data_IF_978102172342
#
_entry.id   IF_978102172342
#
_cell.length_a   1.000
_cell.length_b   1.000
_cell.length_c   1.000
_cell.angle_alpha   90.00
_cell.angle_beta   90.00
_cell.angle_gamma   90.00
#
_symmetry.space_group_name_H-M   'P 1'
#
loop_
_entity.id
_entity.type
_entity.pdbx_description
1 polymer ?
#
# COMPACT_ATOMS: atom_id res chain seq x y z
N UNK A 1 4.98 13.92 -15.58
CA UNK A 1 3.81 14.38 -14.26
C UNK A 1 4.70 14.72 -12.99
N UNK A 2 4.14 16.14 -12.91
CA UNK A 2 4.50 15.94 -11.42
C UNK A 2 4.14 15.38 -10.13
N UNK A 3 4.24 15.47 -9.48
CA UNK A 3 2.99 14.31 -8.06
C UNK A 3 2.22 15.01 -7.54
N UNK A 4 1.19 14.23 -6.98
CA UNK A 4 -0.15 14.04 -6.52
C UNK A 4 0.49 14.72 -5.43
N UNK A 5 -0.42 15.82 -4.55
CA UNK A 5 -0.92 16.55 -3.69
C UNK A 5 -2.17 16.86 -3.18
N UNK A 6 -2.12 16.19 -1.80
CA UNK A 6 -3.15 16.03 -0.42
C UNK A 6 -2.60 17.23 0.72
N UNK A 7 -3.47 18.24 0.36
CA UNK A 7 -3.37 19.06 1.57
C UNK A 7 -4.32 19.02 2.66
N UNK A 8 -4.32 18.57 3.96
CA UNK A 8 -5.19 18.61 4.82
C UNK A 8 -5.27 20.19 5.65
N UNK A 9 -6.63 20.22 7.10
CA UNK A 9 -6.75 21.40 7.33
C UNK A 9 -5.85 21.80 8.76
N UNK A 10 -5.15 20.85 8.85
CA UNK A 10 -4.20 20.54 9.81
C UNK A 10 -2.82 20.78 9.38
N UNK A 11 -2.58 21.67 8.19
CA UNK A 11 -1.24 21.94 7.01
C UNK A 11 -0.27 20.94 7.03
N UNK A 12 -0.69 19.93 7.38
CA UNK A 12 0.20 18.46 6.78
C UNK A 12 0.22 18.24 5.48
N UNK A 13 0.93 18.19 4.79
CA UNK A 13 1.08 18.14 3.10
C UNK A 13 1.58 16.71 2.95
N UNK A 14 0.38 15.91 2.72
CA UNK A 14 1.26 14.43 1.87
C UNK A 14 1.49 15.00 0.30
N UNK A 15 2.63 14.38 -0.30
CA UNK A 15 2.60 14.21 -1.74
C UNK A 15 3.32 12.83 -1.97
N UNK A 16 2.91 12.56 -3.24
CA UNK A 16 2.75 11.13 -4.05
C UNK A 16 3.59 11.14 -5.26
N UNK A 17 4.80 11.04 -5.22
CA UNK A 17 5.46 11.22 -6.30
C UNK A 17 6.02 9.38 -6.98
N UNK A 18 6.61 9.71 -8.36
CA UNK A 18 7.14 8.78 -8.70
C UNK A 18 8.71 8.22 -8.50
N UNK A 19 8.48 6.80 -7.53
CA UNK A 19 10.13 6.33 -7.44
C UNK A 19 10.82 6.44 -7.85
N UNK A 20 12.53 6.94 -7.57
CA UNK A 20 13.43 7.07 -7.79
C UNK A 20 14.05 5.87 -7.50
N UNK A 21 15.61 5.45 -8.11
CA UNK A 21 16.21 4.01 -6.99
C UNK A 21 16.16 4.64 -5.94
N UNK A 22 17.12 5.96 -5.74
CA UNK A 22 17.36 6.77 -4.37
C UNK A 22 16.51 6.52 -3.22
N UNK A 23 15.25 6.83 -3.96
CA UNK A 23 13.62 7.27 -3.00
C UNK A 23 13.51 5.49 -2.21
N UNK A 24 13.84 4.55 -3.33
CA UNK A 24 13.37 3.14 -2.89
C UNK A 24 14.33 2.57 -2.18
N UNK A 25 15.41 2.91 -2.48
CA UNK A 25 16.86 2.74 -1.36
C UNK A 25 16.50 3.23 -0.02
N UNK A 26 16.62 4.47 0.17
CA UNK A 26 15.99 5.01 1.53
C UNK A 26 14.68 4.17 1.96
N UNK A 27 13.88 3.86 1.12
CA UNK A 27 13.01 3.49 2.25
C UNK A 27 13.47 1.38 2.51
N UNK A 28 13.68 0.90 1.74
CA UNK A 28 14.69 -0.42 2.22
C UNK A 28 15.18 0.04 3.48
N UNK A 29 16.47 1.02 3.62
CA UNK A 29 16.73 0.88 5.02
C UNK A 29 15.84 1.69 5.80
N UNK A 30 14.85 1.83 5.48
CA UNK A 30 13.27 2.93 6.93
C UNK A 30 12.38 1.72 6.96
N UNK A 31 12.03 0.49 6.25
CA UNK A 31 11.44 -0.48 6.08
C UNK A 31 10.76 -0.43 8.00
N UNK A 32 9.22 -1.08 7.83
CA UNK A 32 8.75 -0.91 9.42
C UNK A 32 8.70 -2.50 9.78
N UNK A 33 9.60 -2.70 10.44
CA UNK A 33 10.02 -4.18 10.81
C UNK A 33 8.60 -4.98 10.45
N UNK A 34 7.03 -4.80 10.58
CA UNK A 34 6.03 -5.63 10.44
C UNK A 34 6.10 -5.97 9.22
N UNK A 35 6.10 -4.46 8.77
CA UNK A 35 5.98 -4.84 6.98
C UNK A 35 6.92 -5.68 6.33
N UNK A 36 8.38 -5.54 6.46
CA UNK A 36 9.26 -6.47 6.14
C UNK A 36 8.89 -8.12 6.56
N UNK A 37 8.01 -8.28 7.66
CA UNK A 37 8.06 -9.34 7.77
C UNK A 37 6.88 -9.96 7.16
N UNK A 38 5.76 -9.16 6.77
CA UNK A 38 4.52 -9.21 5.87
C UNK A 38 5.32 -9.70 4.71
N UNK A 39 5.99 -9.11 4.19
CA UNK A 39 6.63 -8.95 2.83
C UNK A 39 7.03 -10.77 2.69
N UNK A 40 7.85 -11.34 3.81
CA UNK A 40 8.58 -12.47 3.58
C UNK A 40 7.55 -13.57 4.03
N UNK A 41 6.04 -12.91 4.73
CA UNK A 41 5.11 -14.45 4.33
C UNK A 41 4.75 -14.56 3.79
N UNK A 42 4.17 -13.35 3.14
CA UNK A 42 3.00 -13.38 1.72
C UNK A 42 3.67 -13.45 0.26
N UNK A 43 4.90 -13.33 -0.01
CA UNK A 43 5.76 -13.43 -0.98
C UNK A 43 6.65 -14.87 -0.92
N UNK A 44 7.00 -14.96 0.49
CA UNK A 44 8.25 -16.39 0.27
C UNK A 44 9.33 -16.04 0.25
N UNK A 45 9.84 -14.52 0.09
CA UNK A 45 11.11 -13.99 0.38
C UNK A 45 11.06 -12.93 0.94
N UNK A 46 12.52 -12.41 1.38
CA UNK A 46 12.96 -11.31 2.02
C UNK A 46 12.81 -9.98 1.18
N UNK A 47 12.51 -8.91 1.60
CA UNK A 47 11.74 -7.58 1.56
C UNK A 47 13.38 -6.97 0.06
N UNK A 48 14.12 -6.94 0.67
CA UNK A 48 15.84 -6.98 0.30
C UNK A 48 15.98 -7.61 -1.08
N UNK A 49 15.43 -9.07 -1.13
CA UNK A 49 16.45 -9.97 -2.49
C UNK A 49 14.91 -9.77 -3.39
N UNK A 50 13.97 -8.62 -2.89
CA UNK A 50 12.97 -8.16 -4.08
C UNK A 50 13.29 -6.61 -4.42
N UNK A 51 14.47 -6.31 -3.98
CA UNK A 51 14.60 -4.58 -4.42
C UNK A 51 15.33 -4.38 -5.95
N UNK A 52 15.84 -5.29 -6.27
CA UNK A 52 16.48 -4.83 -7.71
C UNK A 52 15.21 -5.36 -8.62
N UNK A 53 14.30 -5.38 -8.20
CA UNK A 53 13.11 -5.97 -9.36
C UNK A 53 12.28 -4.89 -9.02
N UNK A 54 12.21 -4.53 -7.59
CA UNK A 54 11.14 -3.06 -7.79
C UNK A 54 11.63 -1.84 -8.44
N UNK A 55 13.19 -1.84 -8.34
CA UNK A 55 13.90 -0.89 -8.59
C UNK A 55 13.36 -1.04 -10.23
N UNK A 56 13.88 -2.02 -10.86
CA UNK A 56 13.28 -2.33 -12.53
C UNK A 56 12.22 -1.83 -13.22
N UNK A 57 11.34 -1.77 -11.78
CA UNK A 57 9.91 -1.51 -12.16
C UNK A 57 9.38 -0.05 -11.21
N UNK A 58 10.30 0.27 -11.11
CA UNK A 58 9.52 1.55 -10.47
C UNK A 58 9.30 2.82 -11.34
N UNK A 59 8.70 2.70 -11.80
CA UNK A 59 7.47 3.25 -12.79
C UNK A 59 6.35 3.06 -12.44
N UNK A 60 6.20 1.70 -12.10
CA UNK A 60 5.14 1.42 -11.46
C UNK A 60 4.93 1.72 -9.51
N UNK A 61 6.14 2.08 -9.08
CA UNK A 61 5.97 2.82 -8.12
C UNK A 61 5.82 4.05 -7.17
N UNK A 62 5.27 4.19 -6.58
CA UNK A 62 4.61 5.46 -5.52
C UNK A 62 5.85 5.49 -4.24
N UNK A 63 5.87 6.90 -3.95
CA UNK A 63 7.18 7.02 -2.90
C UNK A 63 5.92 8.46 -2.28
N UNK A 64 5.37 8.08 -0.96
CA UNK A 64 4.64 9.02 -0.21
C UNK A 64 5.32 9.29 0.91
N UNK A 65 5.42 10.82 1.15
CA UNK A 65 6.46 11.90 1.89
C UNK A 65 5.05 12.88 2.76
N UNK A 66 4.96 13.04 3.93
CA UNK A 66 4.29 14.02 4.67
C UNK A 66 5.47 15.24 4.83
N UNK A 67 5.03 16.04 4.52
CA UNK A 67 6.12 17.67 4.99
C UNK A 67 7.72 16.91 4.55
N UNK A 68 8.34 16.35 3.16
CA UNK A 68 9.26 15.88 3.33
C UNK A 68 9.80 14.94 4.13
N UNK A 69 8.95 14.07 4.87
CA UNK A 69 9.34 12.74 5.89
C UNK A 69 8.68 11.76 4.80
N UNK A 70 9.72 10.86 4.80
CA UNK A 70 9.39 9.66 3.67
C UNK A 70 7.86 8.90 4.60
N UNK A 71 7.46 8.36 4.23
CA UNK A 71 5.95 7.57 5.09
C UNK A 71 6.32 6.08 4.49
N UNK A 72 6.51 5.77 3.19
CA UNK A 72 6.62 4.63 2.48
C UNK A 72 6.39 4.64 1.37
N UNK A 73 6.36 3.28 0.56
CA UNK A 73 5.86 3.45 -0.99
C UNK A 73 5.05 2.55 -0.68
N UNK A 74 4.05 2.84 -2.27
CA UNK A 74 3.24 1.70 -2.78
C UNK A 74 2.49 1.86 -4.16
N UNK A 75 1.44 1.35 -4.60
CA UNK A 75 1.39 1.01 -5.97
C UNK A 75 -0.09 0.50 -6.15
N UNK A 76 -0.54 0.58 -7.82
CA UNK A 76 -1.90 -0.17 -7.44
C UNK A 76 -1.60 -0.71 -8.83
N UNK A 77 -2.38 -1.55 -9.21
CA UNK A 77 -2.41 -2.43 -10.81
C UNK A 77 -3.80 -3.01 -11.01
N UNK A 78 -4.10 -3.35 -11.97
CA UNK A 78 -5.72 -4.19 -12.35
C UNK A 78 -5.35 -5.70 -12.07
N UNK A 79 -5.77 -6.01 -11.43
CA UNK A 79 -6.45 -7.25 -11.41
C UNK A 79 -6.04 -8.09 -12.51
N UNK A 80 -5.60 -9.38 -13.01
CA UNK A 80 -5.23 -10.23 -13.74
C UNK A 80 -6.13 -11.40 -13.37
N UNK A 81 -7.80 -11.18 -14.27
CA UNK A 81 -8.45 -12.53 -14.26
C UNK A 81 -8.80 -12.98 -15.45
N UNK A 82 -8.36 -13.99 -15.64
CA UNK A 82 -8.27 -14.66 -16.90
C UNK A 82 -9.64 -15.10 -17.31
N UNK A 83 -10.50 -14.83 -16.50
CA UNK A 83 -11.98 -15.52 -17.21
C UNK A 83 -13.15 -14.12 -17.14
N UNK A 84 -12.57 -13.42 -16.55
CA UNK A 84 -14.01 -11.54 -16.33
C UNK A 84 -12.97 -10.55 -16.72
N UNK A 85 -13.16 -9.90 -17.67
CA UNK A 85 -12.71 -9.08 -18.57
C UNK A 85 -13.20 -7.63 -18.21
N UNK A 86 -14.32 -7.71 -17.50
CA UNK A 86 -15.46 -6.19 -17.17
C UNK A 86 -15.23 -5.84 -15.51
N UNK A 87 -15.28 -7.37 -14.84
CA UNK A 87 -15.34 -6.86 -13.11
C UNK A 87 -14.13 -6.67 -12.60
N UNK A 88 -13.03 -6.45 -13.52
CA UNK A 88 -11.77 -6.64 -12.71
C UNK A 88 -10.98 -5.66 -11.47
N UNK A 89 -10.75 -6.16 -10.49
CA UNK A 89 -10.61 -4.57 -9.67
C UNK A 89 -9.38 -4.27 -9.55
N UNK A 90 -8.79 -3.61 -9.07
CA UNK A 90 -7.53 -3.06 -8.72
C UNK A 90 -6.53 -3.77 -7.18
N UNK A 91 -5.45 -4.38 -7.64
CA UNK A 91 -4.87 -4.63 -6.37
C UNK A 91 -3.84 -3.58 -5.91
N UNK A 92 -3.92 -3.28 -4.86
CA UNK A 92 -3.20 -2.30 -3.86
C UNK A 92 -2.54 -2.86 -2.99
N UNK A 93 -0.93 -2.05 -2.99
CA UNK A 93 -0.06 -2.52 -1.91
C UNK A 93 0.40 -1.01 -1.62
N UNK A 94 0.81 -1.44 -0.37
CA UNK A 94 1.86 -0.28 0.21
C UNK A 94 2.55 -0.89 1.74
N UNK A 95 4.09 -0.46 1.42
CA UNK A 95 4.53 -0.74 2.51
C UNK A 95 5.15 0.46 3.41
N UNK A 96 5.01 0.88 4.54
CA UNK A 96 5.64 2.32 5.28
C UNK A 96 7.08 2.07 6.00
N UNK A 97 7.40 2.79 6.39
CA UNK A 97 8.30 3.41 8.18
C UNK A 97 7.57 3.52 8.96
N UNK A 98 8.38 3.74 10.48
CA UNK A 98 7.47 3.92 11.26
C UNK A 98 7.49 5.19 11.69
N UNK A 99 7.69 6.16 10.40
CA UNK A 99 7.52 8.04 10.49
C UNK A 99 5.89 7.92 10.10
N UNK A 100 5.17 6.95 9.89
CA UNK A 100 3.80 6.93 9.81
C UNK A 100 3.30 7.26 10.93
N UNK A 101 3.86 6.92 12.12
CA UNK A 101 3.41 6.79 13.01
C UNK A 101 3.20 8.70 13.80
N UNK A 102 4.14 9.37 13.39
CA UNK A 102 4.29 10.89 13.68
C UNK A 102 3.21 11.90 12.67
N UNK A 103 2.91 11.11 11.86
CA UNK A 103 1.91 11.55 11.12
C UNK A 103 0.54 10.72 10.42
N UNK A 104 0.07 10.56 11.87
CA UNK A 104 -0.93 9.19 11.04
C UNK A 104 -2.43 10.01 10.97
N UNK A 105 -2.76 10.64 11.58
CA UNK A 105 -3.88 11.49 11.08
C UNK A 105 -4.17 11.88 9.89
N UNK A 106 -2.79 12.36 9.16
CA UNK A 106 -2.60 12.98 7.55
C UNK A 106 -2.55 11.91 6.68
N UNK A 107 -2.54 10.81 7.25
CA UNK A 107 -2.13 10.05 6.84
C UNK A 107 -3.14 9.10 6.32
N UNK A 108 -4.46 8.87 7.59
CA UNK A 108 -5.40 8.08 7.14
C UNK A 108 -6.96 8.27 6.38
N UNK A 109 -6.40 10.22 6.82
CA UNK A 109 -7.37 11.31 6.08
C UNK A 109 -7.01 10.54 4.27
N UNK A 110 -5.88 11.07 3.69
CA UNK A 110 -5.12 11.17 2.67
C UNK A 110 -5.51 9.39 2.33
N UNK A 111 -5.33 8.26 2.96
CA UNK A 111 -5.44 6.81 2.81
C UNK A 111 -7.06 6.76 2.52
N UNK A 112 -8.01 7.67 3.07
CA UNK A 112 -9.66 7.45 2.74
C UNK A 112 -9.53 8.22 1.31
N UNK A 113 -9.44 9.23 0.72
CA UNK A 113 -9.12 10.13 -0.33
C UNK A 113 -8.64 9.48 -1.37
N UNK A 114 -7.53 8.23 -1.27
CA UNK A 114 -6.84 7.52 -2.31
C UNK A 114 -8.02 6.60 -2.14
N UNK A 115 -8.28 5.69 -1.54
CA UNK A 115 -9.67 4.78 -1.67
C UNK A 115 -10.61 4.85 -2.31
N UNK A 116 -11.65 6.26 -1.88
CA UNK A 116 -12.61 6.77 -3.13
C UNK A 116 -12.33 6.98 -4.08
N UNK A 117 -10.93 7.69 -4.39
CA UNK A 117 -10.26 7.93 -5.35
C UNK A 117 -10.28 6.68 -7.06
N UNK A 118 -10.22 5.63 -5.78
CA UNK A 118 -9.91 4.14 -6.88
C UNK A 118 -10.95 3.33 -7.19
N UNK A 119 -12.20 3.58 -6.08
CA UNK A 119 -13.28 3.16 -6.44
C UNK A 119 -14.15 3.81 -7.00
N UNK A 120 -13.80 4.89 -7.60
CA UNK A 120 -14.32 5.33 -8.61
C UNK A 120 -13.85 5.06 -9.67
N UNK A 121 -13.01 4.45 -10.16
CA UNK A 121 -12.18 3.94 -11.36
C UNK A 121 -12.50 2.07 -11.24
N UNK A 122 -12.35 1.68 -10.04
CA UNK A 122 -12.72 -0.01 -10.04
C UNK A 122 -13.93 -0.66 -9.54
N UNK A 123 -14.08 -1.79 -9.56
CA UNK A 123 -14.84 -2.02 -8.69
C UNK A 123 -14.42 -2.20 -7.02
N UNK A 124 -13.75 -2.67 -7.20
CA UNK A 124 -13.03 -3.23 -5.65
C UNK A 124 -11.94 -2.99 -5.79
N UNK A 125 -11.08 -2.98 -4.37
CA UNK A 125 -9.41 -2.76 -4.19
C UNK A 125 -9.36 -4.19 -3.60
N UNK A 126 -8.26 -5.35 -3.54
CA UNK A 126 -7.68 -6.11 -2.90
C UNK A 126 -6.17 -6.11 -2.89
N UNK A 127 -6.22 -7.23 -2.18
CA UNK A 127 -4.72 -7.84 -2.31
C UNK A 127 -4.49 -8.69 -0.81
N UNK A 128 -3.22 -9.73 -0.62
CA UNK A 128 -3.26 -10.34 0.92
C UNK A 128 -2.46 -9.83 1.81
N UNK A 129 -2.66 -10.11 2.83
CA UNK A 129 -2.29 -9.48 4.13
C UNK A 129 -1.73 -10.81 4.81
N UNK A 130 -0.73 -9.83 6.05
CA UNK A 130 -0.27 -11.39 6.95
C UNK A 130 -1.19 -10.92 8.34
N UNK A 131 -2.07 -11.89 9.06
CA UNK A 131 -3.29 -11.89 10.34
C UNK A 131 -2.16 -11.16 11.32
N UNK A 132 -1.02 -11.56 11.02
CA UNK A 132 0.27 -10.80 12.28
C UNK A 132 0.40 -9.68 12.31
N UNK A 133 0.01 -9.10 11.07
CA UNK A 133 0.43 -7.40 10.98
C UNK A 133 -0.70 -6.41 11.77
N UNK A 134 -1.16 -6.56 12.78
CA UNK A 134 -2.43 -6.34 13.04
C UNK A 134 -2.15 -4.19 12.98
N UNK A 135 -1.46 -3.50 12.54
CA UNK A 135 -1.53 -2.57 12.42
C UNK A 135 -1.67 -2.29 10.78
N UNK A 136 -1.25 -3.63 10.05
CA UNK A 136 -1.86 -3.30 8.85
C UNK A 136 -3.82 -3.80 8.66
N UNK A 137 -3.75 -5.03 9.70
CA UNK A 137 -4.98 -5.19 9.36
C UNK A 137 -6.17 -4.26 9.88
N UNK A 138 -5.31 -3.43 11.39
CA UNK A 138 -6.16 -2.07 11.75
C UNK A 138 -6.55 -1.15 10.37
N UNK A 139 -5.62 -0.81 10.05
CA UNK A 139 -5.82 -0.03 8.66
C UNK A 139 -6.40 -0.20 7.96
N UNK A 140 -6.68 -1.68 7.02
CA UNK A 140 -7.50 -2.13 6.42
C UNK A 140 -9.10 -2.02 6.58
N UNK A 141 -9.02 -2.52 8.33
CA UNK A 141 -10.72 -2.45 8.73
C UNK A 141 -10.68 -0.35 8.91
N UNK A 142 -10.17 0.09 9.19
CA UNK A 142 -10.60 1.62 9.08
C UNK A 142 -10.43 2.36 7.60
N UNK A 143 -10.27 1.54 6.71
CA UNK A 143 -10.28 1.72 5.18
C UNK A 143 -11.75 0.81 4.85
N UNK A 144 -12.41 -0.02 5.42
CA UNK A 144 -13.61 -0.53 5.36
C UNK A 144 -13.54 -1.88 4.61
N UNK A 145 -12.37 -2.38 4.60
CA UNK A 145 -11.92 -3.79 4.16
C UNK A 145 -12.77 -5.14 4.79
N UNK A 146 -13.53 -5.79 4.07
CA UNK A 146 -13.98 -7.11 4.28
C UNK A 146 -12.44 -8.36 4.42
N UNK A 147 -12.49 -9.17 5.14
CA UNK A 147 -11.02 -10.17 4.94
C UNK A 147 -11.99 -12.13 4.87
N UNK A 148 -11.25 -12.53 4.16
CA UNK A 148 -11.49 -13.57 3.99
C UNK A 148 -9.86 -14.58 4.42
N UNK A 149 -10.16 -15.67 4.79
CA UNK A 149 -8.87 -16.45 5.30
C UNK A 149 -8.36 -17.25 4.40
N UNK A 150 -7.11 -17.46 3.89
CA UNK A 150 -6.70 -18.28 2.77
C UNK A 150 -7.26 -19.92 2.94
N UNK A 151 -7.67 -20.37 2.42
CA UNK A 151 -7.99 -21.83 2.36
C UNK A 151 -6.86 -22.49 3.04
N UNK A 152 -5.31 -22.50 2.65
CA UNK A 152 -4.23 -23.05 2.56
C UNK A 152 -2.94 -22.71 2.79
N UNK A 153 -3.84 -21.52 3.68
CA UNK A 153 -2.16 -20.98 4.63
C UNK A 153 -2.89 -19.68 6.14
N UNK A 154 -3.14 -20.66 7.20
CA UNK A 154 -3.70 -20.33 8.38
C UNK A 154 -3.02 -18.76 8.70
N UNK A 155 -2.41 -18.38 8.25
CA UNK A 155 -1.27 -16.98 8.33
C UNK A 155 -1.78 -15.76 7.47
N UNK A 156 -2.50 -16.01 6.38
CA UNK A 156 -2.77 -15.12 5.79
C UNK A 156 -4.38 -15.09 5.32
N UNK A 157 -4.80 -13.48 5.00
CA UNK A 157 -6.23 -13.26 4.71
C UNK A 157 -6.33 -12.74 3.39
N UNK A 158 -7.41 -12.80 3.03
CA UNK A 158 -7.48 -12.06 1.21
C UNK A 158 -8.56 -11.01 2.09
N UNK A 159 -8.11 -9.43 1.08
CA UNK A 159 -9.15 -8.57 1.44
C UNK A 159 -9.84 -7.42 0.52
N UNK A 160 -10.46 -7.35 0.40
CA UNK A 160 -11.66 -6.57 -0.39
C UNK A 160 -12.22 -5.44 0.36
N UNK A 161 -12.01 -3.74 -0.57
CA UNK A 161 -12.82 -3.07 0.19
C UNK A 161 -13.46 -2.59 -1.12
N UNK A 162 -15.19 -2.57 -1.46
CA UNK A 162 -15.62 -2.33 -2.16
C UNK A 162 -16.56 -0.98 -2.11
N UNK A 163 -16.88 -0.30 -2.90
CA UNK A 163 -17.99 0.85 -3.26
C UNK A 163 -18.90 0.76 -2.36
N UNK A 164 -19.34 1.33 -1.76
CA UNK A 164 -20.07 1.64 -0.27
C UNK A 164 -21.56 2.12 -1.21
#
# INVERSE_FOLDING_TARGET
MGGQLYQEDTNDMITVDRATEKGIREFADNIRYMDEKEVKIVSGKPFRDQLDELIRNKKHVKVIRCDGVLLGIGGWYKEMLDWDLYSQGVVGWMLLTPAVEDHKIAFLRWSKWLVKCLLDAYPYITNTAYIGNTLHIRFLEFLGASFHLDPFNSKLVHFYIERS
#
